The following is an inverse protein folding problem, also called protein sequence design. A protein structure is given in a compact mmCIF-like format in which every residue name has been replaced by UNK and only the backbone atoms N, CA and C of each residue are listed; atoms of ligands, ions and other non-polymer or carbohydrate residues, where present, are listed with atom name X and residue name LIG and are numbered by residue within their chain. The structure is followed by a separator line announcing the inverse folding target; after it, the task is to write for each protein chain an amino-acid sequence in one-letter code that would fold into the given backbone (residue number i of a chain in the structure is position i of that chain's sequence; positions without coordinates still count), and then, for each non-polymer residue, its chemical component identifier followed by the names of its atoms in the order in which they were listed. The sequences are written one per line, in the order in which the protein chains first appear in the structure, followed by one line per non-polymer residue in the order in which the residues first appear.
data_IF_707592356659
#
_entry.id   IF_707592356659
#
_cell.length_a   1.000
_cell.length_b   1.000
_cell.length_c   1.000
_cell.angle_alpha   90.00
_cell.angle_beta   90.00
_cell.angle_gamma   90.00
#
_symmetry.space_group_name_H-M   'P 1'
#
loop_
_entity.id
_entity.type
_entity.pdbx_description
1 polymer ?
#
# COMPACT_ATOMS: atom_id res chain seq x y z
N UNK A 1 -34.86 7.27 -2.36
CA UNK A 1 -33.67 6.61 -2.40
C UNK A 1 -33.38 6.29 -3.81
N UNK A 2 -32.84 7.48 -4.67
CA UNK A 2 -32.12 6.71 -5.88
C UNK A 2 -31.16 5.49 -6.21
N UNK A 3 -31.27 5.01 -6.84
CA UNK A 3 -30.41 3.79 -7.15
C UNK A 3 -29.13 4.26 -8.06
N UNK A 4 -29.29 5.72 -8.83
CA UNK A 4 -27.81 5.86 -9.22
C UNK A 4 -26.57 6.31 -8.28
N UNK A 5 -27.13 6.91 -6.82
CA UNK A 5 -26.48 7.21 -6.15
C UNK A 5 -25.71 6.13 -5.06
N UNK A 6 -26.46 4.96 -5.11
CA UNK A 6 -25.86 4.04 -4.35
C UNK A 6 -24.58 3.25 -6.06
N UNK A 7 -24.91 3.47 -6.88
CA UNK A 7 -23.99 2.90 -8.10
C UNK A 7 -22.57 3.42 -7.91
N UNK A 8 -22.62 5.11 -8.03
CA UNK A 8 -21.68 6.30 -7.87
C UNK A 8 -21.00 5.96 -6.38
N UNK A 9 -21.20 5.30 -5.11
CA UNK A 9 -20.97 5.76 -3.97
C UNK A 9 -20.17 4.28 -3.73
N UNK A 10 -20.59 3.60 -4.32
CA UNK A 10 -20.27 1.84 -4.65
C UNK A 10 -18.36 2.14 -5.17
N UNK A 11 -18.80 2.32 -6.17
CA UNK A 11 -17.69 2.59 -7.58
C UNK A 11 -16.34 3.70 -6.64
N UNK A 12 -16.95 5.00 -6.01
CA UNK A 12 -15.82 5.95 -5.34
C UNK A 12 -15.18 5.15 -3.81
N UNK A 13 -15.74 3.75 -3.13
CA UNK A 13 -15.60 3.36 -2.23
C UNK A 13 -14.54 2.32 -2.76
N UNK A 14 -14.58 1.36 -3.47
CA UNK A 14 -14.00 0.75 -4.35
C UNK A 14 -12.55 1.16 -4.81
N UNK A 15 -12.36 2.59 -5.14
CA UNK A 15 -11.27 3.47 -5.69
C UNK A 15 -10.41 3.78 -4.65
N UNK A 16 -11.20 4.17 -3.29
CA UNK A 16 -10.61 4.86 -1.92
C UNK A 16 -9.91 3.60 -1.19
N UNK A 17 -10.84 1.98 -1.17
CA UNK A 17 -10.39 0.83 -1.05
C UNK A 17 -8.78 0.37 -2.07
N UNK A 18 -8.81 0.38 -2.80
CA UNK A 18 -7.32 0.05 -3.73
C UNK A 18 -6.46 0.79 -3.67
N UNK A 19 -6.76 2.17 -3.51
CA UNK A 19 -5.71 2.94 -3.13
C UNK A 19 -5.25 3.05 -2.42
N UNK A 20 -5.63 2.48 -0.68
CA UNK A 20 -5.32 2.29 0.11
C UNK A 20 -4.71 0.81 0.60
N UNK A 21 -5.19 -0.05 -0.11
CA UNK A 21 -4.74 -1.43 0.20
C UNK A 21 -2.67 -1.03 -0.84
N UNK A 22 -3.17 -0.47 -1.91
CA UNK A 22 -1.77 -0.10 -2.62
C UNK A 22 -0.63 0.83 -1.64
N UNK A 23 -1.12 2.10 -0.83
CA UNK A 23 -0.26 2.53 -0.12
C UNK A 23 -0.01 1.55 1.07
N UNK A 24 -0.45 1.14 2.08
CA UNK A 24 -0.53 0.06 2.94
C UNK A 24 0.57 -1.17 2.38
N UNK A 25 0.77 -1.59 1.07
CA UNK A 25 1.54 -2.14 0.56
C UNK A 25 2.40 -1.96 0.32
N UNK A 26 3.19 -1.11 0.18
CA UNK A 26 4.26 0.19 -0.19
C UNK A 26 5.15 0.07 1.09
N UNK A 27 4.04 0.58 1.73
CA UNK A 27 5.11 1.33 3.14
C UNK A 27 4.98 0.32 3.95
N UNK A 28 4.48 -1.35 3.98
CA UNK A 28 4.88 -2.46 4.63
C UNK A 28 6.29 -3.45 4.11
N UNK A 29 6.29 -3.13 2.83
CA UNK A 29 7.43 -3.96 2.37
C UNK A 29 8.51 -2.87 2.22
N UNK A 30 8.39 -1.07 2.37
CA UNK A 30 9.81 -0.55 2.33
C UNK A 30 9.93 -0.02 4.25
N UNK A 31 9.32 -0.27 4.84
CA UNK A 31 9.63 -0.28 6.15
C UNK A 31 10.79 -1.58 7.07
N UNK A 32 11.55 -0.27 7.42
CA UNK A 32 12.78 -1.03 7.76
C UNK A 32 13.88 -1.28 6.69
N UNK A 33 13.45 -1.21 5.51
CA UNK A 33 14.50 -0.83 4.17
C UNK A 33 15.65 0.23 5.01
N UNK A 34 16.94 -0.49 4.54
CA UNK A 34 17.88 0.56 4.65
C UNK A 34 17.96 1.07 3.27
N UNK A 35 18.44 2.64 3.30
CA UNK A 35 18.79 3.86 2.03
C UNK A 35 20.06 4.28 2.49
N UNK A 36 20.67 4.60 1.69
CA UNK A 36 22.08 5.22 1.05
C UNK A 36 21.95 6.45 0.37
N UNK A 37 21.83 7.52 0.54
CA UNK A 37 22.13 8.62 0.04
C UNK A 37 22.90 9.25 0.33
N UNK A 38 23.67 10.38 -0.71
CA UNK A 38 25.00 11.56 -0.11
C UNK A 38 25.68 10.79 0.88
N UNK A 39 26.30 9.70 0.65
CA UNK A 39 27.12 9.34 1.69
C UNK A 39 26.38 8.94 3.59
N UNK A 40 25.05 9.09 3.50
CA UNK A 40 24.22 8.79 4.35
C UNK A 40 23.22 7.47 4.43
N UNK A 41 23.12 6.80 5.57
CA UNK A 41 22.96 5.85 5.64
C UNK A 41 21.24 5.90 7.13
N UNK A 42 20.11 5.19 6.30
CA UNK A 42 19.32 5.37 7.59
C UNK A 42 18.06 4.60 7.48
N UNK A 43 17.76 3.38 8.13
CA UNK A 43 16.37 2.50 8.24
C UNK A 43 15.17 3.91 8.00
N UNK A 44 14.18 3.34 6.93
CA UNK A 44 13.39 3.76 6.92
C UNK A 44 12.04 3.02 7.99
N UNK A 45 11.39 4.16 8.30
CA UNK A 45 10.26 4.37 9.39
C UNK A 45 9.30 4.54 8.95
N UNK A 46 8.38 3.90 8.76
CA UNK A 46 6.74 3.90 8.13
C UNK A 46 5.83 3.54 9.06
N UNK A 47 6.40 2.72 10.32
CA UNK A 47 5.25 2.49 11.67
C UNK A 47 4.14 3.24 11.97
N UNK A 48 4.50 4.56 11.49
CA UNK A 48 3.42 5.68 12.21
C UNK A 48 2.17 5.89 11.05
N UNK A 49 2.55 5.97 9.49
CA UNK A 49 2.31 5.79 8.29
C UNK A 49 1.41 4.62 7.93
N UNK A 50 1.75 3.58 8.45
CA UNK A 50 1.10 2.51 8.38
C UNK A 50 -0.04 2.22 9.21
N UNK A 51 0.24 2.69 10.32
CA UNK A 51 -0.69 2.89 11.88
C UNK A 51 -2.00 4.07 10.83
N UNK A 52 -1.31 4.26 10.54
CA UNK A 52 -2.69 5.62 9.96
C UNK A 52 -3.83 5.19 8.74
N UNK A 53 -2.94 4.42 8.16
CA UNK A 53 -3.72 3.71 7.18
C UNK A 53 -4.15 2.51 7.20
N UNK A 54 -4.11 1.95 8.29
CA UNK A 54 -4.85 1.19 8.57
C UNK A 54 -5.94 1.78 9.31
N UNK A 55 -5.95 2.61 9.91
CA UNK A 55 -6.96 3.06 10.70
C UNK A 55 -8.08 3.76 10.10
N UNK A 56 -7.65 4.54 9.01
CA UNK A 56 -8.16 4.97 8.15
C UNK A 56 -9.20 3.61 7.17
N UNK A 57 -9.01 2.38 7.12
CA UNK A 57 -9.09 1.55 6.30
C UNK A 57 -10.54 0.69 7.25
N UNK A 58 -10.20 0.64 8.84
CA UNK A 58 -10.99 0.17 9.75
C UNK A 58 -12.39 1.24 9.49
N UNK A 59 -11.92 2.42 9.64
CA UNK A 59 -13.03 3.20 9.76
C UNK A 59 -14.10 2.65 8.51
N UNK A 60 -13.29 2.63 7.18
CA UNK A 60 -14.37 2.36 5.82
C UNK A 60 -15.07 0.89 6.60
N UNK A 61 -15.22 -0.05 7.37
CA UNK A 61 -15.30 -1.23 7.43
C UNK A 61 -14.46 -2.26 6.63
N UNK A 62 -13.28 -1.90 6.52
CA UNK A 62 -12.06 -2.62 5.68
C UNK A 62 -11.79 -3.74 7.20
N UNK A 63 -11.62 -5.01 7.10
CA UNK A 63 -10.37 -6.02 7.56
C UNK A 63 -9.12 -5.74 7.62
N UNK A 64 -8.42 -5.54 8.13
CA UNK A 64 -6.77 -5.08 7.74
C UNK A 64 -5.89 -6.15 7.90
N UNK A 65 -6.87 -6.93 9.08
CA UNK A 65 -5.81 -8.22 9.45
C UNK A 65 -5.74 -9.71 8.00
N UNK A 66 -6.59 -9.32 7.21
CA UNK A 66 -6.27 -10.05 5.79
C UNK A 66 -4.72 -9.55 5.31
N UNK A 67 -4.19 -11.02 4.63
CA UNK A 67 -2.94 -10.74 4.28
C UNK A 67 -3.10 -9.41 2.93
N UNK A 68 -2.20 -8.41 2.97
CA UNK A 68 -2.05 -7.64 1.91
C UNK A 68 -2.27 -7.88 0.42
N UNK A 69 -3.04 -7.61 -0.69
CA UNK A 69 -2.57 -8.34 -1.81
C UNK A 69 -2.10 -7.42 -2.51
N UNK A 70 -0.69 -8.03 -2.93
CA UNK A 70 0.06 -7.10 -3.62
C UNK A 70 -0.42 -6.59 -4.78
N UNK A 71 -0.25 -5.27 -4.95
CA UNK A 71 -1.06 -4.61 -6.53
C UNK A 71 -0.64 -5.42 -7.60
N UNK A 72 -1.20 -5.77 -8.45
CA UNK A 72 -1.14 -6.82 -10.14
C UNK A 72 0.11 -5.64 -10.91
N UNK A 73 0.92 -6.04 -10.27
CA UNK A 73 2.14 -5.33 -11.65
C UNK A 73 3.12 -4.96 -10.27
N UNK A 74 3.53 -5.22 -9.48
CA UNK A 74 5.13 -5.21 -8.27
C UNK A 74 6.34 -4.91 -9.70
N UNK A 75 7.46 -4.42 -10.36
CA UNK A 75 8.63 -4.85 -11.16
C UNK A 75 8.89 -6.36 -10.62
N UNK A 76 8.75 -7.18 -11.52
CA UNK A 76 9.97 -8.10 -11.19
C UNK A 76 10.78 -7.52 -11.14
N UNK A 77 11.86 -8.21 -10.40
CA UNK A 77 13.57 -7.84 -10.39
C UNK A 77 13.92 -9.18 -11.64
N UNK A 78 13.68 -8.58 -12.71
CA UNK A 78 14.71 -8.99 -13.59
C UNK A 78 15.92 -9.35 -12.97
N UNK A 79 16.36 -10.93 -12.94
CA UNK A 79 17.35 -10.89 -11.87
C UNK A 79 18.39 -10.25 -12.51
N UNK A 80 19.27 -9.50 -12.46
CA UNK A 80 20.59 -9.01 -12.69
C UNK A 80 21.77 -10.31 -12.82
N UNK A 81 21.50 -11.25 -13.34
CA UNK A 81 22.22 -12.65 -13.66
C UNK A 81 22.82 -12.46 -15.08
N UNK A 82 24.03 -11.45 -15.29
CA UNK A 82 25.04 -11.07 -16.18
C UNK A 82 26.48 -10.51 -15.43
N UNK A 83 26.90 -11.14 -14.79
CA UNK A 83 28.28 -11.67 -14.36
C UNK A 83 28.88 -12.13 -15.47
N UNK A 84 29.34 -11.95 -16.18
CA UNK A 84 30.70 -12.37 -17.02
C UNK A 84 30.97 -11.58 -17.97
#
# INVERSE_FOLDING_TARGET
MDSSDNIWRAGRDATIIEALNVALHMLVIHDGMQVRSGGNEWTLDFRSQIELVRRAMEMLGIDTSEPLIAPPGGPRKEDDDADV
#
